data_IF_798785496577
#
_entry.id   IF_798785496577
#
_cell.length_a   1.000
_cell.length_b   1.000
_cell.length_c   1.000
_cell.angle_alpha   90.00
_cell.angle_beta   90.00
_cell.angle_gamma   90.00
#
_symmetry.space_group_name_H-M   'P 1'
#
loop_
_entity.id
_entity.type
_entity.pdbx_description
1 polymer ?
#
# COMPACT_ATOMS: atom_id res chain seq x y z
N UNK A 1 7.04 12.92 15.04
CA UNK A 1 6.63 11.56 13.69
C UNK A 1 7.55 10.30 13.67
N UNK A 2 6.74 9.59 13.79
CA UNK A 2 7.55 8.25 13.63
C UNK A 2 7.50 7.90 12.34
N UNK A 3 8.96 8.03 12.03
CA UNK A 3 9.66 8.07 10.55
C UNK A 3 9.74 6.38 10.56
N UNK A 4 8.27 5.89 10.79
CA UNK A 4 7.97 4.52 10.06
C UNK A 4 8.96 4.36 8.99
N UNK A 5 9.71 3.20 8.65
CA UNK A 5 10.50 2.73 7.93
C UNK A 5 10.09 1.53 7.02
N UNK A 6 8.66 1.76 6.87
CA UNK A 6 7.86 0.72 6.54
C UNK A 6 8.19 0.21 5.32
N UNK A 7 9.16 1.29 4.30
CA UNK A 7 9.02 1.15 2.85
C UNK A 7 10.36 0.23 2.56
N UNK A 8 11.33 0.34 3.80
CA UNK A 8 12.67 -0.40 4.16
C UNK A 8 12.31 -1.78 5.03
N UNK A 9 11.25 -1.77 5.03
CA UNK A 9 11.22 -3.02 6.25
C UNK A 9 10.18 -3.82 5.96
N UNK A 10 9.08 -3.78 5.47
CA UNK A 10 8.05 -4.42 4.88
C UNK A 10 8.34 -4.86 3.55
N UNK A 11 7.68 -6.31 3.12
CA UNK A 11 8.17 -6.96 1.52
C UNK A 11 7.28 -6.07 1.08
N UNK A 12 7.88 -5.77 -0.51
CA UNK A 12 7.00 -4.76 -1.23
C UNK A 12 7.04 -3.59 -0.81
N UNK A 13 7.85 -2.74 0.23
CA UNK A 13 7.20 -1.34 0.65
C UNK A 13 7.65 -0.17 0.14
N UNK A 14 9.10 -0.58 -1.28
CA UNK A 14 9.78 -0.03 -2.08
C UNK A 14 8.58 0.45 -3.15
N UNK A 15 8.10 -0.49 -3.42
CA UNK A 15 7.05 -0.62 -4.51
C UNK A 15 6.29 -0.08 -3.96
N UNK A 16 5.64 -0.07 -3.04
CA UNK A 16 4.26 1.25 -1.90
C UNK A 16 4.70 2.29 -1.86
N UNK A 17 6.20 2.31 -1.89
CA UNK A 17 6.50 4.35 -1.76
C UNK A 17 6.27 4.45 -3.14
N UNK A 18 6.83 3.97 -4.09
CA UNK A 18 7.02 4.47 -5.25
C UNK A 18 5.58 4.29 -5.76
N UNK A 19 4.91 3.68 -5.44
CA UNK A 19 2.95 3.60 -5.79
C UNK A 19 2.36 4.74 -5.41
N UNK A 20 2.63 5.07 -4.10
CA UNK A 20 1.88 6.65 -3.60
C UNK A 20 2.41 7.92 -3.86
N UNK A 21 3.88 7.54 -4.38
CA UNK A 21 4.64 9.20 -4.94
C UNK A 21 3.48 9.35 -6.58
N UNK A 22 3.79 8.63 -7.55
CA UNK A 22 3.12 8.20 -8.42
C UNK A 22 2.01 8.80 -8.39
N UNK A 23 0.93 8.19 -7.41
CA UNK A 23 -0.31 8.22 -7.38
C UNK A 23 -0.95 9.46 -6.78
N UNK A 24 -0.39 10.03 -6.11
CA UNK A 24 -0.67 11.51 -5.81
C UNK A 24 0.14 12.81 -6.76
N UNK A 25 0.65 11.69 -7.90
CA UNK A 25 0.81 13.03 -8.99
C UNK A 25 0.10 12.81 -10.25
N UNK A 26 -1.05 12.24 -9.86
CA UNK A 26 -1.89 11.52 -10.91
C UNK A 26 -1.17 10.89 -12.20
N UNK A 27 0.08 9.89 -11.79
CA UNK A 27 0.69 9.14 -13.14
C UNK A 27 0.30 7.77 -13.16
N UNK A 28 -0.23 7.30 -14.11
CA UNK A 28 -0.45 5.98 -14.76
C UNK A 28 0.72 5.07 -14.61
N UNK A 29 1.05 4.79 -13.41
CA UNK A 29 1.99 3.35 -13.17
C UNK A 29 1.99 2.20 -12.67
N UNK A 30 2.24 0.96 -13.05
CA UNK A 30 2.36 -0.36 -12.34
C UNK A 30 1.86 0.01 -10.92
N UNK A 31 3.15 0.68 -10.21
CA UNK A 31 3.24 1.16 -8.63
C UNK A 31 1.47 1.48 -7.95
N UNK A 32 1.21 2.59 -8.88
CA UNK A 32 -0.12 3.72 -8.68
C UNK A 32 -1.13 2.63 -8.82
N UNK A 33 -0.90 1.79 -9.56
CA UNK A 33 -2.20 1.16 -9.61
C UNK A 33 -2.08 -0.25 -8.75
N UNK A 34 -1.43 -0.39 -8.31
CA UNK A 34 -1.29 -1.55 -6.99
C UNK A 34 -1.38 -0.55 -5.57
N UNK A 35 -1.34 0.97 -5.81
CA UNK A 35 -1.28 1.60 -4.38
C UNK A 35 -3.50 1.73 -4.45
N UNK A 36 -3.74 1.98 -5.59
CA UNK A 36 -4.75 2.02 -6.05
C UNK A 36 -6.00 0.61 -5.43
N UNK A 37 -5.44 -0.45 -5.90
CA UNK A 37 -6.13 -1.99 -5.64
C UNK A 37 -5.98 -1.94 -4.50
N UNK A 38 -4.89 -1.63 -3.37
CA UNK A 38 -4.62 -1.68 -1.73
C UNK A 38 -5.73 -0.31 -1.14
N UNK A 39 -6.13 0.73 -1.50
CA UNK A 39 -6.70 1.78 -1.14
C UNK A 39 -7.16 1.51 0.30
N UNK A 40 -8.33 0.66 0.57
CA UNK A 40 -8.89 0.66 1.75
C UNK A 40 -7.95 0.40 2.79
N UNK A 41 -6.85 -0.89 2.55
CA UNK A 41 -5.47 -1.43 3.61
C UNK A 41 -4.88 -0.01 4.07
N UNK A 42 -4.72 0.64 3.02
CA UNK A 42 -3.41 1.32 3.11
C UNK A 42 -3.92 3.02 3.96
N UNK A 43 -5.52 3.15 3.87
CA UNK A 43 -6.50 4.03 4.74
C UNK A 43 -6.13 3.87 5.90
N UNK A 44 -6.91 2.42 6.34
CA UNK A 44 -7.02 2.17 7.76
C UNK A 44 -5.37 1.67 8.29
N UNK A 45 -4.31 1.69 7.62
CA UNK A 45 -2.73 1.82 8.24
C UNK A 45 -2.39 3.51 7.94
N UNK A 46 -3.17 4.64 7.86
CA UNK A 46 -2.64 5.61 7.77
C UNK A 46 -1.75 6.09 6.53
N UNK A 47 -1.40 5.46 5.91
CA UNK A 47 -0.52 5.65 4.77
C UNK A 47 -1.13 5.83 3.45
N UNK A 48 -2.23 6.39 3.31
CA UNK A 48 -3.30 7.14 2.25
C UNK A 48 -4.20 7.95 2.95
N UNK A 49 -4.22 9.06 2.78
CA UNK A 49 -5.65 9.96 3.17
C UNK A 49 -6.77 9.57 2.54
N UNK A 50 -7.95 9.74 3.40
CA UNK A 50 -9.07 9.33 3.42
C UNK A 50 -9.80 9.95 2.33
N UNK A 51 -9.58 11.30 2.10
CA UNK A 51 -9.67 12.37 0.98
C UNK A 51 -9.15 12.00 -0.22
N UNK A 52 -8.28 11.24 -0.45
CA UNK A 52 -7.85 11.40 -1.44
C UNK A 52 -8.76 10.56 -2.66
N UNK A 53 -9.20 11.25 -3.67
CA UNK A 53 -9.56 10.50 -4.99
C UNK A 53 -9.38 9.56 -5.88
N UNK A 54 -10.33 9.10 -5.88
CA UNK A 54 -10.18 7.62 -7.32
C UNK A 54 -10.21 7.83 -8.65
N UNK A 55 -8.90 8.50 -9.11
CA UNK A 55 -8.36 9.08 -10.26
C UNK A 55 -8.96 8.23 -11.66
N UNK A 56 -8.30 6.80 -11.12
CA UNK A 56 -8.90 5.64 -11.89
C UNK A 56 -10.05 4.54 -11.66
N UNK A 57 -10.71 4.37 -12.27
CA UNK A 57 -11.39 2.87 -12.56
C UNK A 57 -11.20 2.14 -12.52
N UNK A 58 -10.81 0.77 -11.98
CA UNK A 58 -10.56 -0.55 -13.04
C UNK A 58 -9.02 -0.68 -12.73
N UNK A 59 -8.34 -0.41 -11.61
CA UNK A 59 -6.74 -0.48 -11.57
C UNK A 59 -6.03 -1.72 -11.83
N UNK A 60 -6.66 -2.96 -11.89
CA UNK A 60 -5.89 -3.88 -12.29
C UNK A 60 -6.02 -4.02 -13.86
N UNK A 61 -7.18 -3.47 -14.45
CA UNK A 61 -7.16 -3.59 -16.28
C UNK A 61 -6.21 -3.08 -16.40
N UNK A 62 -5.72 -1.78 -15.66
CA UNK A 62 -5.42 -0.69 -16.08
C UNK A 62 -3.73 -1.56 -15.97
N UNK A 63 -3.66 -1.94 -14.75
CA UNK A 63 -1.62 -2.45 -14.65
C UNK A 63 -1.90 -3.76 -15.52
N UNK A 64 -2.87 -4.40 -15.91
CA UNK A 64 -2.39 -5.59 -17.40
C UNK A 64 -2.06 -4.65 -18.38
N UNK A 65 -2.65 -3.45 -18.89
CA UNK A 65 -2.63 -2.86 -20.21
C UNK A 65 -0.83 -2.52 -19.88
N UNK A 66 -0.71 -2.00 -18.87
CA UNK A 66 0.67 -1.62 -19.11
C UNK A 66 1.92 -2.30 -18.85
N UNK A 67 1.60 -3.43 -18.33
CA UNK A 67 2.36 -4.69 -18.61
C UNK A 67 2.57 -5.14 -19.75
N UNK A 68 1.19 -5.13 -20.65
CA UNK A 68 0.94 -5.70 -21.87
C UNK A 68 2.31 -4.59 -22.64
N UNK A 69 2.32 -3.39 -22.74
CA UNK A 69 2.89 -2.24 -23.40
C UNK A 69 4.38 -2.51 -23.27
N UNK A 70 5.07 -2.93 -22.19
CA UNK A 70 6.32 -3.94 -21.77
C UNK A 70 6.91 -4.79 -22.45
N UNK A 71 5.99 -5.83 -23.04
CA UNK A 71 5.99 -6.68 -23.83
C UNK A 71 6.56 -7.76 -22.81
N UNK A 72 7.03 -9.29 -23.19
CA UNK A 72 6.92 -10.24 -22.37
C UNK A 72 5.85 -10.83 -21.85
N UNK A 73 6.08 -11.93 -20.52
CA UNK A 73 5.19 -12.41 -20.22
C UNK A 73 4.49 -11.64 -19.01
N UNK A 74 3.72 -10.42 -19.58
CA UNK A 74 2.56 -9.88 -18.88
C UNK A 74 1.54 -10.22 -17.50
N UNK A 75 1.17 -11.60 -17.84
CA UNK A 75 0.49 -12.54 -16.93
C UNK A 75 1.09 -13.06 -15.85
N UNK A 76 2.62 -13.52 -16.25
CA UNK A 76 3.52 -13.80 -14.89
C UNK A 76 4.00 -12.88 -13.80
N UNK A 77 4.18 -11.19 -14.79
CA UNK A 77 4.36 -10.15 -14.00
C UNK A 77 3.12 -9.88 -13.20
N UNK A 78 1.99 -9.69 -14.10
CA UNK A 78 1.10 -9.20 -12.82
C UNK A 78 1.05 -9.88 -11.85
N UNK A 79 0.64 -11.51 -12.10
CA UNK A 79 0.90 -12.33 -11.06
C UNK A 79 1.91 -12.32 -9.76
N UNK A 80 3.09 -11.29 -10.12
CA UNK A 80 4.15 -11.35 -9.53
C UNK A 80 4.43 -9.88 -8.43
N UNK A 81 3.21 -9.11 -9.47
CA UNK A 81 3.29 -7.96 -8.76
C UNK A 81 2.30 -7.63 -7.51
N UNK A 82 0.95 -8.91 -8.08
CA UNK A 82 -0.40 -8.87 -6.87
C UNK A 82 0.04 -10.08 -5.49
N UNK A 83 1.09 -10.80 -5.99
CA UNK A 83 1.66 -11.37 -4.98
C UNK A 83 2.38 -10.52 -3.81
N UNK A 84 3.36 -9.86 -4.39
CA UNK A 84 4.10 -8.87 -3.39
C UNK A 84 3.47 -8.07 -2.71
N UNK A 85 2.12 -7.34 -3.60
CA UNK A 85 0.96 -6.66 -2.74
C UNK A 85 0.30 -7.46 -1.67
N UNK A 86 -0.12 -8.37 -1.92
CA UNK A 86 -0.39 -9.25 -0.44
C UNK A 86 0.23 -9.43 0.38
N UNK A 87 1.69 -9.54 0.00
CA UNK A 87 2.85 -9.62 0.75
C UNK A 87 2.68 -8.72 2.01
N UNK A 88 2.72 -7.37 1.38
CA UNK A 88 2.93 -6.26 2.11
C UNK A 88 1.66 -6.12 2.58
N UNK A 89 0.77 -6.17 2.44
CA UNK A 89 -0.76 -6.25 2.86
C UNK A 89 -0.77 -6.84 4.26
N UNK A 90 -0.06 -8.09 4.41
CA UNK A 90 -0.02 -8.76 5.53
C UNK A 90 0.62 -8.35 6.40
N UNK A 91 1.91 -7.99 6.02
CA UNK A 91 3.50 -7.36 6.85
C UNK A 91 2.72 -5.90 7.47
N UNK A 92 1.39 -5.45 7.02
CA UNK A 92 1.22 -3.92 7.54
C UNK A 92 0.26 -4.46 8.37
N UNK A 93 -0.79 -5.58 8.15
CA UNK A 93 -1.47 -5.32 9.09
C UNK A 93 -1.11 -6.42 10.36
N UNK A 94 0.03 -6.85 10.12
CA UNK A 94 0.19 -7.38 11.30
C UNK A 94 1.15 -6.32 12.42
N UNK A 95 1.65 -5.24 11.55
CA UNK A 95 2.20 -4.32 12.18
C UNK A 95 1.41 -3.45 12.83
N UNK A 96 0.11 -3.67 12.37
CA UNK A 96 -0.87 -2.44 12.66
C UNK A 96 -1.82 -3.10 13.42
N UNK A 97 -1.38 -4.59 14.05
CA UNK A 97 -2.05 -5.04 14.58
C UNK A 97 -1.24 -5.37 16.56
N UNK A 98 -0.28 -4.51 16.48
CA UNK A 98 0.50 -5.27 17.59
C UNK A 98 0.13 -4.20 18.70
N UNK A 99 -0.19 -4.82 19.85
CA UNK A 99 -0.67 -4.21 21.23
C UNK A 99 -0.04 -3.23 21.77
N UNK A 100 1.58 -3.14 21.57
CA UNK A 100 2.32 -2.16 22.33
C UNK A 100 1.95 -0.64 22.37
N UNK A 101 1.54 -0.04 21.05
CA UNK A 101 0.45 1.37 21.33
C UNK A 101 -0.81 1.04 22.10
N UNK A 102 -1.20 -0.08 23.05
CA UNK A 102 -2.85 0.15 23.54
C UNK A 102 -2.10 0.52 24.54
N UNK A 103 -0.72 0.10 25.07
CA UNK A 103 -0.44 0.06 27.05
C UNK A 103 -0.75 1.66 26.93
N UNK A 104 -0.64 3.08 26.34
CA UNK A 104 -0.29 3.89 27.04
C UNK A 104 -1.92 4.59 27.25
N UNK A 105 -3.17 3.88 26.74
CA UNK A 105 -4.85 4.01 27.01
C UNK A 105 -5.42 3.60 28.13
N UNK A 106 -4.49 2.23 28.85
CA UNK A 106 -4.42 1.92 30.46
C UNK A 106 -4.27 3.01 31.60
N UNK A 107 -2.77 2.91 31.00
CA UNK A 107 -2.27 3.84 32.32
C UNK A 107 -2.49 5.11 32.08
N UNK A 108 -2.64 6.01 31.33
CA UNK A 108 -3.89 7.16 31.32
C UNK A 108 -4.80 7.40 32.34
N UNK A 109 -5.46 5.78 31.89
CA UNK A 109 -7.07 6.11 32.69
C UNK A 109 -6.93 5.33 33.93
N UNK A 110 -5.80 4.95 34.84
CA UNK A 110 -4.84 4.62 35.85
C UNK A 110 -4.71 5.93 37.02
N UNK A 111 -4.07 6.70 36.18
CA UNK A 111 -3.64 8.06 36.91
C UNK A 111 -5.44 9.02 36.66
N UNK A 112 -6.48 8.63 36.89
CA UNK A 112 -7.25 9.80 37.37
C UNK A 112 -8.51 9.51 38.34
#
# INVERSE_FOLDING_TARGET
>A
MRTDNWSETLPGGQLIRQGLADFQAGRHTAPACLVNMARTRLRRAGLLPDSTANPFPEPERQLYALLRQVGGDAYSRYNALVRELVSFENALDRTAARPQDLIDIEELQRMR
#
